data_IF_577949945469
#
_entry.id   IF_577949945469
#
_cell.length_a   1.000
_cell.length_b   1.000
_cell.length_c   1.000
_cell.angle_alpha   90.00
_cell.angle_beta   90.00
_cell.angle_gamma   90.00
#
_symmetry.space_group_name_H-M   'P 1'
#
loop_
_entity.id
_entity.type
_entity.pdbx_description
1 polymer ?
#
# COMPACT_ATOMS: atom_id res chain seq x y z
N UNK A 1 3.58 30.39 31.88
CA UNK A 1 4.00 29.87 30.31
C UNK A 1 4.54 31.37 29.42
N UNK A 2 6.12 31.56 29.67
CA UNK A 2 6.80 32.66 29.52
C UNK A 2 6.75 32.83 28.04
N UNK A 3 6.84 33.94 27.19
CA UNK A 3 7.02 33.63 25.86
C UNK A 3 8.31 33.37 25.20
N UNK A 4 9.41 33.24 25.52
CA UNK A 4 10.47 32.42 25.48
C UNK A 4 9.95 30.84 25.16
N UNK A 5 9.51 30.45 25.79
CA UNK A 5 8.88 28.91 25.46
C UNK A 5 8.27 28.88 23.69
N UNK A 6 7.35 29.80 24.22
CA UNK A 6 6.82 29.86 22.21
C UNK A 6 7.36 30.28 21.09
N UNK A 7 8.91 31.41 21.81
CA UNK A 7 9.63 31.36 20.66
C UNK A 7 9.95 29.63 20.59
N UNK A 8 11.13 28.97 21.57
CA UNK A 8 11.67 27.93 21.13
C UNK A 8 10.92 27.13 20.58
N UNK A 9 9.49 26.86 20.70
CA UNK A 9 8.67 26.22 20.00
C UNK A 9 8.64 26.51 18.84
N UNK A 10 8.05 27.55 18.60
CA UNK A 10 8.15 28.15 16.88
C UNK A 10 9.91 27.99 16.26
N UNK A 11 10.73 28.13 17.06
CA UNK A 11 11.81 28.00 16.21
C UNK A 11 12.11 26.25 16.03
N UNK A 12 11.64 25.62 16.58
CA UNK A 12 11.74 23.91 16.21
C UNK A 12 10.39 23.66 15.42
N UNK A 13 9.74 24.10 15.58
CA UNK A 13 8.70 24.13 14.46
C UNK A 13 9.38 24.48 12.57
N UNK A 14 9.77 25.31 12.55
CA UNK A 14 10.07 26.22 11.55
C UNK A 14 11.42 25.81 11.20
N UNK A 15 12.08 24.65 12.11
CA UNK A 15 13.48 23.89 11.64
C UNK A 15 12.68 22.60 10.72
N UNK A 16 11.58 22.47 11.03
CA UNK A 16 11.17 21.13 10.42
C UNK A 16 10.57 21.47 8.91
N UNK A 17 10.11 22.41 8.74
CA UNK A 17 9.84 23.12 7.54
C UNK A 17 10.87 22.96 6.49
N UNK A 18 12.05 23.61 6.96
CA UNK A 18 13.22 23.22 6.18
C UNK A 18 14.30 22.37 5.38
N UNK A 19 14.10 21.20 6.20
CA UNK A 19 14.24 20.18 5.48
C UNK A 19 12.95 19.61 4.88
N UNK A 20 13.07 19.56 2.87
CA UNK A 20 12.07 19.19 2.18
C UNK A 20 12.05 17.71 3.30
N UNK A 21 11.17 17.40 3.95
CA UNK A 21 9.98 16.19 4.30
C UNK A 21 9.60 15.94 2.54
N UNK A 22 10.16 14.94 1.98
CA UNK A 22 9.26 14.39 1.08
C UNK A 22 8.65 14.03 1.68
N UNK A 23 7.51 14.58 1.10
CA UNK A 23 6.04 14.24 1.85
C UNK A 23 5.77 12.74 1.24
N UNK A 24 5.54 11.88 2.51
CA UNK A 24 5.34 10.60 2.77
C UNK A 24 4.17 10.43 1.98
N UNK A 25 4.04 10.33 0.43
CA UNK A 25 3.18 10.07 -0.30
C UNK A 25 2.55 8.70 0.31
N UNK A 26 1.56 7.82 0.15
CA UNK A 26 0.49 6.44 0.58
C UNK A 26 1.84 5.59 -0.43
N UNK A 27 2.63 5.59 -0.06
CA UNK A 27 3.88 4.12 -0.29
C UNK A 27 4.29 3.05 0.50
N UNK A 28 3.95 2.64 0.46
CA UNK A 28 4.37 0.93 1.22
C UNK A 28 5.82 1.22 1.90
N UNK A 29 6.73 1.87 1.58
CA UNK A 29 7.90 2.69 2.14
C UNK A 29 7.48 3.09 3.71
N UNK A 30 6.44 3.14 3.79
CA UNK A 30 5.39 3.15 5.64
C UNK A 30 6.13 2.23 6.67
N UNK A 31 5.99 0.89 5.56
CA UNK A 31 6.36 0.05 6.68
C UNK A 31 7.40 -0.45 6.72
N UNK A 32 8.56 -0.38 5.56
CA UNK A 32 9.74 -0.20 5.55
C UNK A 32 10.59 0.39 6.39
N UNK A 33 10.25 1.81 6.35
CA UNK A 33 10.51 3.57 7.17
C UNK A 33 10.17 3.31 8.39
N UNK A 34 9.09 2.27 9.02
CA UNK A 34 8.53 2.26 10.26
C UNK A 34 9.28 0.81 10.82
N UNK A 35 10.15 0.29 10.00
CA UNK A 35 10.84 -1.40 10.46
C UNK A 35 12.50 -0.46 10.66
N UNK A 36 12.80 0.72 9.84
CA UNK A 36 14.25 1.32 9.48
C UNK A 36 14.50 2.11 10.76
N UNK A 37 15.12 1.77 12.08
CA UNK A 37 15.32 2.59 13.12
C UNK A 37 16.43 3.66 12.89
N UNK A 38 15.76 5.02 11.15
CA UNK A 38 16.75 5.70 10.96
C UNK A 38 16.08 7.25 11.16
N UNK A 39 15.86 7.18 12.71
CA UNK A 39 15.51 7.95 13.72
C UNK A 39 14.95 9.36 12.84
N UNK A 40 14.23 9.10 11.59
CA UNK A 40 13.54 10.28 11.24
C UNK A 40 11.79 9.90 11.72
N UNK A 41 11.28 11.25 12.07
CA UNK A 41 9.84 11.69 12.52
C UNK A 41 8.91 11.00 11.32
N UNK A 42 7.72 10.65 12.46
CA UNK A 42 6.82 9.84 11.44
C UNK A 42 5.74 10.78 12.07
N UNK A 43 5.32 11.15 10.72
CA UNK A 43 3.78 12.06 10.63
C UNK A 43 2.57 11.17 11.39
N UNK A 44 2.13 11.47 12.43
CA UNK A 44 1.01 10.67 12.47
C UNK A 44 -0.40 11.74 13.15
N UNK A 45 -1.27 11.24 12.34
CA UNK A 45 -2.82 12.28 12.38
C UNK A 45 -4.27 11.90 13.13
N UNK A 46 -5.10 12.18 13.30
CA UNK A 46 -6.20 11.99 14.27
C UNK A 46 -7.21 11.23 12.53
N UNK A 47 -7.54 9.16 12.55
CA UNK A 47 -8.30 9.14 11.29
C UNK A 47 -9.33 10.28 10.82
N UNK A 48 -9.70 10.84 10.18
CA UNK A 48 -11.54 11.23 9.91
C UNK A 48 -12.41 9.92 10.74
N UNK A 49 -12.19 8.75 10.01
CA UNK A 49 -12.86 8.00 9.66
C UNK A 49 -13.05 7.16 11.01
N UNK A 50 -11.96 6.74 11.66
CA UNK A 50 -11.95 6.03 12.85
C UNK A 50 -11.72 6.59 14.24
N UNK A 51 -11.38 8.03 14.02
CA UNK A 51 -10.79 8.64 15.09
C UNK A 51 -9.71 8.29 15.82
N UNK A 52 -9.10 7.40 15.48
CA UNK A 52 -7.78 6.82 16.18
C UNK A 52 -6.24 7.89 15.47
N UNK A 53 -6.03 8.26 16.19
CA UNK A 53 -4.31 8.50 15.87
C UNK A 53 -3.75 7.20 15.27
N UNK A 54 -3.11 7.80 13.73
CA UNK A 54 -2.44 6.67 12.99
C UNK A 54 -2.18 7.48 12.07
N UNK A 55 -1.05 6.87 11.27
CA UNK A 55 -0.79 7.13 9.94
C UNK A 55 -2.16 7.08 8.91
N UNK A 56 -2.64 8.80 8.49
CA UNK A 56 -3.17 9.15 7.92
C UNK A 56 -2.62 9.36 6.26
N UNK A 57 -3.45 9.15 5.54
CA UNK A 57 -3.00 8.94 4.18
C UNK A 57 -3.92 10.12 3.34
N UNK A 58 -3.75 10.56 2.45
CA UNK A 58 -3.84 11.49 0.89
C UNK A 58 -4.31 10.82 -0.04
N UNK A 59 -5.38 10.75 -0.64
CA UNK A 59 -5.53 9.77 -2.16
C UNK A 59 -4.21 10.55 -3.14
N UNK A 60 -3.70 9.62 -3.89
CA UNK A 60 -2.47 10.46 -4.75
C UNK A 60 -3.52 10.76 -5.87
N UNK A 61 -4.82 9.95 -6.81
CA UNK A 61 -5.56 10.27 -7.83
C UNK A 61 -5.85 11.73 -7.85
N UNK A 62 -5.60 11.90 -8.92
CA UNK A 62 -5.74 13.59 -9.13
C UNK A 62 -7.95 13.64 -8.70
N UNK A 63 -8.54 12.63 -9.69
CA UNK A 63 -9.79 13.22 -9.18
C UNK A 63 -9.96 13.47 -8.09
N UNK A 64 -9.55 12.04 -7.53
CA UNK A 64 -10.21 12.43 -5.52
C UNK A 64 -9.52 13.59 -5.11
N UNK A 65 -8.85 14.45 -5.54
CA UNK A 65 -8.26 15.99 -4.71
C UNK A 65 -9.05 17.26 -5.06
N UNK A 66 -9.22 16.70 -7.15
CA UNK A 66 -10.30 18.08 -7.19
C UNK A 66 -11.43 18.15 -7.05
N UNK A 67 -12.45 16.79 -6.83
CA UNK A 67 -13.23 16.88 -6.12
C UNK A 67 -13.52 17.21 -4.33
N UNK A 68 -14.22 18.60 -4.23
CA UNK A 68 -13.92 18.71 -2.70
C UNK A 68 -14.33 17.82 -1.65
N UNK A 69 -15.42 17.42 -1.96
CA UNK A 69 -15.62 15.86 -1.43
C UNK A 69 -14.54 14.64 -1.12
N UNK A 70 -14.20 14.43 -2.52
CA UNK A 70 -13.18 13.66 -2.51
C UNK A 70 -12.11 13.70 -1.83
N UNK A 71 -11.41 14.47 -1.10
CA UNK A 71 -10.58 15.00 -0.31
C UNK A 71 -11.66 14.16 1.08
N UNK A 72 -12.13 14.31 1.76
CA UNK A 72 -12.58 14.07 2.88
C UNK A 72 -13.26 12.14 2.65
N UNK A 73 -13.45 12.25 1.90
CA UNK A 73 -14.09 10.44 1.52
C UNK A 73 -12.65 9.88 1.36
N UNK A 74 -11.74 10.14 0.55
CA UNK A 74 -10.27 9.98 0.46
C UNK A 74 -8.92 9.74 1.02
N UNK A 75 -9.43 10.39 2.64
CA UNK A 75 -8.13 10.70 3.39
C UNK A 75 -8.82 9.60 4.39
N UNK A 76 -7.76 8.98 4.79
CA UNK A 76 -7.91 7.71 5.93
C UNK A 76 -7.06 6.95 6.33
N UNK A 77 -6.78 6.34 7.54
CA UNK A 77 -5.50 5.17 7.65
C UNK A 77 -5.43 4.46 6.97
N UNK A 78 -4.78 3.27 6.97
CA UNK A 78 -4.09 2.12 6.28
C UNK A 78 -5.63 1.15 6.14
N UNK A 79 -6.20 0.81 7.45
CA UNK A 79 -7.07 0.41 7.72
C UNK A 79 -8.47 0.70 7.41
N UNK A 80 -8.94 1.97 7.31
CA UNK A 80 -10.41 2.47 6.78
C UNK A 80 -10.12 2.70 5.14
N UNK A 81 -9.32 3.10 4.59
CA UNK A 81 -9.64 3.58 3.15
C UNK A 81 -8.19 2.12 2.93
N UNK A 82 -8.79 0.85 1.81
CA UNK A 82 -7.82 0.52 1.13
C UNK A 82 -7.17 1.39 -0.32
N UNK A 83 -5.93 0.71 -0.40
CA UNK A 83 -5.22 1.64 -1.27
C UNK A 83 -4.33 0.55 -2.14
N UNK A 84 -4.74 1.22 -3.19
CA UNK A 84 -3.09 0.15 -4.36
C UNK A 84 -1.82 0.79 -4.00
N UNK A 85 -1.36 -0.66 -3.97
CA UNK A 85 0.30 -0.55 -3.58
C UNK A 85 0.86 -0.17 -4.60
N UNK A 86 0.76 0.25 -5.98
CA UNK A 86 1.67 0.48 -6.72
C UNK A 86 1.57 2.14 -6.40
N UNK A 87 0.36 2.54 -6.85
CA UNK A 87 -0.02 4.11 -7.12
C UNK A 87 -0.45 5.00 -5.85
N UNK A 88 -1.09 4.27 -4.93
CA UNK A 88 -1.33 4.49 -3.49
C UNK A 88 -2.73 5.65 -3.30
N UNK A 89 -3.08 5.27 -5.05
CA UNK A 89 -4.47 5.92 -4.96
C UNK A 89 -5.43 4.92 -4.08
N UNK A 90 -6.73 5.11 -3.94
CA UNK A 90 -7.65 4.45 -3.27
C UNK A 90 -8.20 3.48 -3.90
N UNK A 91 -8.98 2.31 -2.97
CA UNK A 91 -9.31 1.54 -4.07
C UNK A 91 -11.02 1.46 -3.58
N UNK A 92 -11.61 1.66 -4.24
CA UNK A 92 -13.21 0.59 -3.85
C UNK A 92 -13.49 -0.19 -3.46
N UNK A 93 -14.96 -0.61 -3.09
CA UNK A 93 -14.90 -1.68 -2.09
C UNK A 93 -15.37 -3.09 -3.54
N UNK A 94 -16.17 -2.51 -4.17
CA UNK A 94 -16.14 -2.90 -5.43
C UNK A 94 -14.97 -3.86 -6.36
N UNK A 95 -13.82 -2.69 -6.46
CA UNK A 95 -12.74 -3.19 -7.07
C UNK A 95 -12.28 -4.09 -6.15
N UNK A 96 -11.63 -4.26 -4.71
CA UNK A 96 -11.57 -5.26 -4.14
C UNK A 96 -11.30 -6.37 -4.39
N UNK A 97 -12.95 -6.79 -4.81
CA UNK A 97 -13.16 -7.90 -4.92
C UNK A 97 -12.18 -8.85 -5.79
N UNK A 98 -12.25 -7.69 -6.79
CA UNK A 98 -11.43 -8.31 -8.12
C UNK A 98 -9.96 -8.04 -8.59
N UNK A 99 -9.49 -7.00 -7.63
CA UNK A 99 -8.12 -6.40 -7.89
C UNK A 99 -7.17 -6.93 -6.44
N UNK A 100 -7.30 -8.14 -6.00
CA UNK A 100 -6.27 -9.19 -5.10
C UNK A 100 -5.03 -9.59 -5.79
N UNK A 101 -3.89 -9.30 -4.70
CA UNK A 101 -2.80 -10.10 -5.39
C UNK A 101 -2.60 -11.62 -4.88
N UNK A 102 -1.73 -12.11 -5.20
CA UNK A 102 -1.51 -13.33 -4.65
C UNK A 102 -0.50 -13.17 -3.66
N UNK A 103 0.22 -11.80 -3.04
CA UNK A 103 0.84 -11.13 -2.33
C UNK A 103 0.08 -11.08 -0.94
N UNK A 104 -1.68 -11.05 -1.10
CA UNK A 104 -2.37 -10.50 0.07
C UNK A 104 -2.80 -8.77 0.23
N UNK A 105 -1.87 -8.62 -0.75
CA UNK A 105 -2.28 -6.86 -0.85
C UNK A 105 -3.44 -6.61 -2.02
N UNK A 106 -3.34 -5.17 -2.42
CA UNK A 106 -4.14 -4.79 -3.63
C UNK A 106 -3.61 -3.84 -4.15
N UNK A 107 -4.08 -3.76 -5.57
CA UNK A 107 -3.47 -2.86 -6.68
C UNK A 107 -5.62 -2.22 -7.11
N UNK A 108 -5.02 -0.97 -7.79
CA UNK A 108 -6.08 -0.50 -8.49
C UNK A 108 -6.33 -1.39 -9.92
N UNK A 109 -7.28 -1.41 -10.44
CA UNK A 109 -7.37 -2.36 -12.04
C UNK A 109 -6.52 -1.94 -12.82
N UNK A 110 -5.98 -0.36 -13.33
CA UNK A 110 -5.40 0.29 -13.69
C UNK A 110 -3.67 -0.04 -13.51
N UNK A 111 -3.65 -0.40 -12.48
CA UNK A 111 -2.12 -1.24 -11.56
C UNK A 111 -2.10 -2.52 -11.97
N UNK A 112 -3.23 -3.30 -12.01
CA UNK A 112 -3.34 -4.67 -11.89
C UNK A 112 -3.25 -5.52 -13.14
N UNK A 113 -3.80 -4.57 -14.12
CA UNK A 113 -3.69 -4.90 -15.53
C UNK A 113 -2.65 -5.10 -16.19
N UNK A 114 -1.83 -4.07 -15.50
CA UNK A 114 -0.13 -3.80 -16.30
C UNK A 114 0.42 -4.73 -15.64
N UNK A 115 0.45 -5.81 -15.09
CA UNK A 115 1.30 -6.88 -14.51
C UNK A 115 0.93 -8.32 -15.31
N UNK A 116 1.86 -9.13 -15.10
CA UNK A 116 2.05 -10.63 -15.71
C UNK A 116 1.43 -11.30 -14.39
N UNK A 117 0.19 -11.88 -14.90
CA UNK A 117 -0.08 -13.06 -13.77
C UNK A 117 -0.33 -14.47 -13.22
N UNK A 118 -0.08 -15.07 -12.64
CA UNK A 118 -0.52 -16.47 -12.33
C UNK A 118 -0.99 -17.07 -13.46
N UNK A 119 -0.57 -18.33 -14.16
CA UNK A 119 -1.91 -18.56 -15.50
C UNK A 119 -2.63 -19.89 -14.82
N UNK A 120 -2.74 -20.12 -13.07
CA UNK A 120 -3.88 -20.67 -12.66
C UNK A 120 -5.30 -19.89 -12.20
N UNK A 121 -4.68 -18.64 -11.35
CA UNK A 121 -5.24 -18.01 -10.62
C UNK A 121 -5.89 -16.54 -11.01
N UNK A 122 -4.69 -16.33 -12.17
CA UNK A 122 -4.64 -14.57 -12.84
C UNK A 122 -4.69 -13.62 -11.55
N UNK A 123 -3.74 -13.85 -10.68
CA UNK A 123 -3.71 -12.91 -9.86
C UNK A 123 -2.23 -12.33 -10.29
N UNK A 124 -1.92 -11.27 -10.32
CA UNK A 124 -0.27 -10.34 -10.01
C UNK A 124 -0.06 -10.48 -8.79
N UNK A 125 1.49 -10.38 -8.60
CA UNK A 125 2.03 -10.05 -7.55
C UNK A 125 2.19 -8.21 -7.39
N UNK A 126 2.66 -8.00 -6.38
CA UNK A 126 2.47 -6.34 -6.69
C UNK A 126 4.37 -6.62 -7.21
N UNK A 127 5.21 -5.13 -7.39
CA UNK A 127 6.56 -5.18 -7.63
C UNK A 127 7.21 -5.48 -6.26
N UNK A 128 6.94 -5.20 -5.13
CA UNK A 128 8.03 -5.64 -4.17
C UNK A 128 8.09 -7.22 -4.24
N UNK A 129 7.07 -7.85 -4.10
CA UNK A 129 6.79 -9.32 -4.34
C UNK A 129 7.16 -9.69 -6.00
N UNK A 130 7.65 -8.83 -6.20
CA UNK A 130 8.16 -9.48 -8.32
C UNK A 130 9.02 -10.51 -8.33
N UNK A 131 9.99 -10.51 -7.49
CA UNK A 131 10.87 -11.74 -6.86
C UNK A 131 10.17 -12.99 -6.70
N UNK A 132 9.15 -13.08 -5.95
CA UNK A 132 8.11 -14.48 -6.09
C UNK A 132 7.54 -15.12 -7.36
N UNK A 133 7.84 -14.21 -8.70
CA UNK A 133 7.30 -14.97 -9.82
C UNK A 133 8.64 -16.40 -10.18
N UNK A 134 8.82 -16.96 -9.78
CA UNK A 134 9.93 -17.66 -9.99
C UNK A 134 9.63 -18.44 -11.47
N UNK A 135 10.60 -18.87 -12.42
CA UNK A 135 10.53 -19.23 -13.65
C UNK A 135 9.03 -18.77 -14.27
N UNK A 136 9.66 -17.18 -15.41
CA UNK A 136 9.07 -17.29 -16.85
C UNK A 136 9.62 -18.16 -17.63
N UNK A 137 8.65 -19.05 -17.92
CA UNK A 137 8.75 -20.06 -18.96
C UNK A 137 9.05 -18.91 -20.30
N UNK A 138 9.71 -19.27 -21.09
CA UNK A 138 10.05 -18.21 -22.26
C UNK A 138 8.51 -18.08 -23.29
N UNK A 139 7.52 -18.30 -22.70
CA UNK A 139 6.17 -17.93 -23.15
C UNK A 139 5.52 -16.36 -21.47
N UNK A 140 6.72 -16.22 -21.16
CA UNK A 140 6.47 -15.22 -19.97
C UNK A 140 5.14 -15.69 -19.09
N UNK A 141 5.15 -16.57 -18.96
CA UNK A 141 4.12 -17.52 -17.98
C UNK A 141 4.45 -17.50 -16.35
N UNK A 142 4.06 -17.75 -15.10
CA UNK A 142 4.21 -17.97 -14.55
C UNK A 142 3.10 -18.90 -13.45
N UNK A 143 3.29 -19.60 -12.05
CA UNK A 143 1.96 -19.95 -10.98
C UNK A 143 2.90 -19.16 -10.17
N UNK A 144 1.88 -18.94 -8.91
CA UNK A 144 1.79 -18.62 -7.59
C UNK A 144 2.34 -19.28 -6.82
N UNK A 145 2.70 -19.29 -5.94
CA UNK A 145 3.05 -19.84 -4.40
C UNK A 145 1.83 -20.95 -3.85
N UNK A 146 0.73 -20.30 -4.02
CA UNK A 146 -0.61 -20.10 -3.52
C UNK A 146 -0.92 -21.77 -4.60
N UNK A 147 -0.89 -21.15 -5.61
CA UNK A 147 -1.35 -22.41 -6.79
C UNK A 147 -0.46 -23.75 -6.76
N UNK A 148 1.11 -23.16 -6.22
CA UNK A 148 1.98 -24.42 -6.82
C UNK A 148 1.47 -25.48 -5.48
N UNK A 149 1.65 -24.67 -4.50
CA UNK A 149 1.23 -25.28 -2.73
C UNK A 149 -0.33 -26.33 -3.43
N UNK A 150 -1.26 -25.60 -3.21
CA UNK A 150 -2.75 -26.46 -3.79
C UNK A 150 -2.19 -27.55 -4.75
N UNK A 151 -1.72 -27.66 -6.15
CA UNK A 151 -1.08 -28.67 -7.02
C UNK A 151 -0.42 -30.12 -6.20
N UNK A 152 0.82 -29.41 -5.46
CA UNK A 152 1.09 -30.40 -4.75
C UNK A 152 0.25 -31.10 -3.52
N UNK A 153 -0.29 -30.28 -2.98
CA UNK A 153 -1.24 -30.88 -1.80
C UNK A 153 -2.51 -31.87 -2.60
N UNK A 154 -2.65 -31.94 -3.81
CA UNK A 154 -3.38 -32.78 -4.37
C UNK A 154 -2.69 -33.88 -5.34
N UNK A 155 -1.37 -33.92 -5.57
CA UNK A 155 -0.61 -34.93 -5.51
C UNK A 155 -0.96 -35.95 -4.63
N UNK A 156 -0.04 -35.72 -3.26
CA UNK A 156 -0.54 -36.30 -2.42
C UNK A 156 -0.93 -37.09 -1.71
N UNK A 157 -2.68 -36.75 -2.41
CA UNK A 157 -3.65 -37.25 -2.14
C UNK A 157 -4.41 -38.27 -3.04
N UNK A 158 -3.44 -38.60 -4.16
CA UNK A 158 -3.44 -39.37 -5.67
C UNK A 158 -2.79 -40.64 -5.61
N UNK A 159 -1.56 -40.75 -4.42
CA UNK A 159 -1.20 -41.80 -4.41
C UNK A 159 -1.75 -42.97 -3.85
N UNK A 160 -2.35 -43.08 -3.18
CA UNK A 160 -3.10 -44.15 -2.69
C UNK A 160 -4.65 -44.81 -2.91
N UNK A 161 -4.30 -45.55 -4.62
CA UNK A 161 -5.38 -46.29 -4.67
C UNK A 161 -4.45 -47.27 -5.53
#
# INVERSE_FOLDING_TARGET
MTNHHLDVINSLICRSSQQDAEALYYNHRVHEVLNTDDSRPIDVDVCPLCRNVRLVFDCTRKDCREVKDGWTHCRGCFFCVARCETCGGCIDLEELGETGLACSDFLCMDCWLKLPKCSTCNRPYCERHSNLKENLSPSGQFTCQECTAFDTSLESLGDGD
#
